data_IF_682079865394
#
_entry.id   IF_682079865394
#
_cell.length_a   1.000
_cell.length_b   1.000
_cell.length_c   1.000
_cell.angle_alpha   90.00
_cell.angle_beta   90.00
_cell.angle_gamma   90.00
#
_symmetry.space_group_name_H-M   'P 1'
#
loop_
_entity.id
_entity.type
_entity.pdbx_description
1 polymer ?
#
# COMPACT_ATOMS: atom_id res chain seq x y z
N UNK A 1 8.09 22.81 -5.45
CA UNK A 1 7.49 22.73 -4.56
C UNK A 1 7.27 21.43 -4.89
N UNK A 2 7.70 20.14 -3.89
CA UNK A 2 7.34 18.68 -4.29
C UNK A 2 5.94 18.38 -3.65
N UNK A 3 5.02 17.46 -4.19
CA UNK A 3 4.29 16.88 -3.82
C UNK A 3 4.40 15.58 -3.23
N UNK A 4 4.12 15.63 -2.09
CA UNK A 4 4.54 14.27 -1.12
C UNK A 4 3.67 13.14 -1.74
N UNK A 5 2.50 13.54 -2.26
CA UNK A 5 1.03 12.42 -2.28
C UNK A 5 1.46 12.11 -3.86
N UNK A 6 1.91 11.32 -4.22
CA UNK A 6 2.00 10.32 -5.93
C UNK A 6 1.45 9.22 -5.89
N UNK A 7 1.46 8.87 -7.23
CA UNK A 7 1.00 7.76 -7.19
C UNK A 7 2.09 7.09 -8.64
N UNK A 8 2.20 5.70 -7.82
CA UNK A 8 2.95 4.87 -9.14
C UNK A 8 2.22 3.91 -9.59
N UNK A 9 2.96 3.33 -10.67
CA UNK A 9 1.87 2.50 -11.61
C UNK A 9 2.64 1.50 -11.28
N UNK A 10 1.62 0.11 -11.29
CA UNK A 10 2.05 -1.61 -11.08
C UNK A 10 1.07 -2.06 -12.40
N UNK A 11 1.82 -2.35 -13.32
CA UNK A 11 1.23 -3.13 -14.57
C UNK A 11 0.24 -2.29 -14.63
N UNK A 12 0.37 -0.89 -14.95
CA UNK A 12 -0.84 -0.11 -15.43
C UNK A 12 -1.96 0.57 -14.31
N UNK A 13 -2.13 -0.51 -13.20
CA UNK A 13 -2.49 0.00 -12.21
C UNK A 13 -2.18 1.45 -10.76
N UNK A 14 -2.62 1.88 -10.65
CA UNK A 14 -2.53 3.16 -9.95
C UNK A 14 -2.21 2.40 -8.48
N UNK A 15 -1.08 3.04 -7.90
CA UNK A 15 -1.17 2.93 -6.17
C UNK A 15 -0.53 4.25 -5.70
N UNK A 16 -1.41 4.55 -4.81
CA UNK A 16 -1.26 5.60 -4.13
C UNK A 16 -0.14 5.90 -3.31
N UNK A 17 0.49 6.88 -2.91
CA UNK A 17 1.33 6.45 -1.56
C UNK A 17 2.06 8.17 -1.21
N UNK A 18 2.62 7.97 -0.15
CA UNK A 18 3.52 9.05 0.40
C UNK A 18 4.54 8.81 1.03
N UNK A 19 5.34 9.45 0.75
CA UNK A 19 7.03 10.27 0.89
C UNK A 19 6.77 10.23 2.45
N UNK A 20 6.95 9.90 3.39
CA UNK A 20 7.54 10.44 5.32
C UNK A 20 9.19 10.91 5.04
N UNK A 21 8.88 12.67 5.11
CA UNK A 21 10.48 12.89 5.12
C UNK A 21 11.16 12.64 6.28
N UNK A 22 10.51 12.95 7.32
CA UNK A 22 10.80 12.84 8.95
C UNK A 22 11.26 11.39 8.71
N UNK A 23 10.81 10.41 8.91
CA UNK A 23 10.77 9.03 9.01
C UNK A 23 11.36 8.41 7.73
N UNK A 24 12.12 9.16 6.94
CA UNK A 24 12.47 8.59 5.27
C UNK A 24 11.72 7.04 5.30
N UNK A 25 10.42 7.46 4.92
CA UNK A 25 10.20 5.99 4.53
C UNK A 25 8.45 6.49 4.12
N UNK A 26 8.41 5.24 2.96
CA UNK A 26 7.33 5.52 2.35
C UNK A 26 5.27 4.35 2.85
N UNK A 27 4.35 5.33 2.34
CA UNK A 27 3.59 4.84 3.02
C UNK A 27 2.38 4.59 1.87
N UNK A 28 2.31 3.26 1.54
CA UNK A 28 1.01 3.05 0.66
C UNK A 28 -0.33 2.92 0.95
N UNK A 29 -1.11 3.17 0.09
CA UNK A 29 -2.48 2.67 0.05
C UNK A 29 -3.08 1.44 -0.34
N UNK A 30 -3.05 0.62 1.26
CA UNK A 30 -3.29 -0.88 1.57
C UNK A 30 -4.94 -1.26 0.24
N UNK A 31 -5.60 -0.52 0.20
CA UNK A 31 -6.30 -0.88 -0.51
C UNK A 31 -6.36 -0.74 -2.07
N UNK A 32 -5.22 0.16 -2.66
CA UNK A 32 -4.44 0.06 -3.91
C UNK A 32 -4.07 -1.44 -4.36
N UNK A 33 -3.58 -1.65 -3.01
CA UNK A 33 -2.24 -2.88 -3.12
C UNK A 33 -3.02 -3.94 -3.23
N UNK A 34 -4.05 -4.15 -2.22
CA UNK A 34 -5.27 -5.12 -2.05
C UNK A 34 -5.72 -5.04 -3.91
N UNK A 35 -6.09 -3.86 -4.38
CA UNK A 35 -6.76 -4.62 -6.05
C UNK A 35 -5.62 -4.67 -7.00
N UNK A 36 -4.17 -4.06 -6.85
CA UNK A 36 -3.75 -4.57 -7.73
C UNK A 36 -2.83 -5.44 -7.75
N UNK A 37 -2.78 -6.58 -6.40
CA UNK A 37 -2.89 -8.28 -6.40
C UNK A 37 -3.90 -8.88 -6.71
N UNK A 38 -5.33 -8.71 -6.38
CA UNK A 38 -6.27 -9.45 -6.37
C UNK A 38 -7.36 -9.41 -8.05
N UNK A 39 -6.67 -7.93 -8.45
CA UNK A 39 -8.00 -7.37 -9.09
C UNK A 39 -9.35 -7.46 -8.43
N UNK A 40 -9.47 -7.83 -7.57
CA UNK A 40 -11.25 -7.14 -6.85
C UNK A 40 -11.87 -6.18 -6.64
N UNK A 41 -13.33 -6.58 -7.14
CA UNK A 41 -14.06 -5.56 -7.60
C UNK A 41 -14.56 -4.81 -6.22
N UNK A 42 -14.37 -5.34 -5.49
CA UNK A 42 -14.50 -5.40 -4.08
C UNK A 42 -13.41 -4.64 -2.99
N UNK A 43 -12.18 -3.84 -3.54
CA UNK A 43 -10.58 -3.91 -2.63
C UNK A 43 -10.82 -3.71 -1.24
N UNK A 44 -11.88 -2.75 -0.80
CA UNK A 44 -12.41 -2.28 0.62
C UNK A 44 -13.09 -2.98 1.50
N UNK A 45 -13.89 -4.27 1.08
CA UNK A 45 -14.48 -5.34 1.33
C UNK A 45 -13.50 -5.96 1.54
N UNK A 46 -12.39 -6.51 0.65
CA UNK A 46 -11.15 -7.58 1.02
C UNK A 46 -10.52 -6.96 1.64
N UNK A 47 -10.25 -6.41 1.84
CA UNK A 47 -9.06 -5.62 3.33
C UNK A 47 -9.97 -5.68 4.34
N UNK A 48 -11.39 -5.43 4.86
CA UNK A 48 -11.89 -5.38 5.47
C UNK A 48 -11.81 -6.49 6.30
N UNK A 49 -12.48 -7.50 5.20
CA UNK A 49 -12.77 -8.88 5.69
C UNK A 49 -11.19 -9.79 6.05
N UNK A 50 -10.26 -9.16 5.39
CA UNK A 50 -8.54 -9.59 5.71
C UNK A 50 -8.16 -8.54 6.80
N UNK A 51 -8.86 -8.02 7.27
CA UNK A 51 -8.18 -7.36 8.52
C UNK A 51 -8.81 -7.97 10.15
N UNK A 52 -10.10 -8.76 9.89
CA UNK A 52 -10.84 -9.17 10.77
C UNK A 52 -10.16 -10.48 10.83
N UNK A 53 -9.74 -11.05 9.69
CA UNK A 53 -8.92 -12.43 9.77
C UNK A 53 -7.93 -12.19 10.52
N UNK A 54 -6.85 -10.97 10.55
CA UNK A 54 -5.51 -10.93 10.55
C UNK A 54 -5.73 -10.79 12.53
N UNK A 55 -6.88 -9.76 12.82
CA UNK A 55 -7.06 -9.95 14.13
C UNK A 55 -7.57 -11.11 15.04
N UNK A 56 -8.25 -12.08 14.38
CA UNK A 56 -8.79 -13.10 15.08
C UNK A 56 -7.57 -13.58 14.82
N UNK A 57 -6.09 -13.85 14.37
CA UNK A 57 -5.22 -14.14 14.33
C UNK A 57 -4.43 -14.23 15.04
N UNK A 58 -4.19 -13.11 15.71
CA UNK A 58 -3.87 -12.22 16.77
C UNK A 58 -2.43 -11.42 15.91
N UNK A 59 -2.88 -11.56 14.73
CA UNK A 59 -1.63 -10.49 14.03
C UNK A 59 -1.21 -8.91 14.20
N UNK A 60 -0.36 -8.56 14.89
CA UNK A 60 0.59 -7.74 14.73
C UNK A 60 0.06 -6.59 13.47
N UNK A 61 0.05 -6.98 12.36
CA UNK A 61 0.10 -5.89 11.39
C UNK A 61 -0.97 -5.50 11.06
N UNK A 62 -2.12 -5.76 11.25
CA UNK A 62 -3.32 -4.99 11.56
C UNK A 62 -3.75 -3.92 12.54
N UNK A 63 -2.70 -4.28 13.40
CA UNK A 63 -2.79 -3.31 14.98
C UNK A 63 -2.22 -2.09 14.39
N UNK A 64 -0.92 -1.81 13.27
CA UNK A 64 -0.15 -1.47 13.16
C UNK A 64 -0.43 -0.49 12.12
N UNK A 65 -1.22 -0.55 11.03
CA UNK A 65 -1.72 -0.52 10.28
C UNK A 65 -1.81 1.47 10.47
N UNK A 66 -1.45 1.92 9.97
CA UNK A 66 -1.63 3.81 9.97
C UNK A 66 -2.72 4.27 9.39
N UNK A 67 -3.34 5.70 9.23
CA UNK A 67 -4.13 6.10 8.36
C UNK A 67 -3.57 7.34 8.17
N UNK A 68 -3.07 7.82 6.96
CA UNK A 68 -3.06 9.24 6.30
C UNK A 68 -4.16 9.60 5.15
N UNK A 69 -4.10 10.96 5.01
CA UNK A 69 -5.17 11.48 4.38
C UNK A 69 -4.52 11.26 2.82
N UNK A 70 -5.22 10.93 1.43
CA UNK A 70 -4.80 10.76 0.49
C UNK A 70 -5.57 11.02 -0.53
N UNK A 71 -4.84 11.42 -1.85
CA UNK A 71 -6.33 11.94 -2.95
C UNK A 71 -6.71 11.12 -3.16
N UNK A 72 -8.23 11.16 -3.55
CA UNK A 72 -8.79 10.48 -4.54
C UNK A 72 -9.54 10.93 -5.57
N UNK A 73 -10.26 10.26 -6.52
CA UNK A 73 -10.64 10.92 -7.65
C UNK A 73 -11.61 12.18 -8.03
N UNK A 74 -12.22 12.53 -6.78
CA UNK A 74 -12.88 13.59 -6.78
C UNK A 74 -12.32 14.62 -6.52
N UNK A 75 -11.11 14.72 -6.51
CA UNK A 75 -9.86 15.68 -6.09
C UNK A 75 -9.94 16.13 -4.66
N UNK A 76 -10.44 15.52 -3.51
CA UNK A 76 -10.45 15.49 -2.19
C UNK A 76 -9.74 14.33 -1.62
N UNK A 77 -9.16 14.84 -0.38
CA UNK A 77 -8.35 13.72 0.38
C UNK A 77 -9.30 13.02 1.70
N UNK A 78 -9.31 11.74 1.52
CA UNK A 78 -9.85 10.79 2.68
C UNK A 78 -9.00 10.25 3.63
N UNK A 79 -9.18 10.08 4.90
CA UNK A 79 -8.42 9.35 5.27
C UNK A 79 -8.00 7.61 5.00
N UNK A 80 -7.21 7.00 5.09
CA UNK A 80 -6.70 5.75 3.98
C UNK A 80 -5.85 5.05 5.05
N UNK A 81 -6.61 3.87 5.11
CA UNK A 81 -5.17 3.12 5.37
C UNK A 81 -4.14 2.94 4.90
N UNK A 82 -2.61 3.00 5.74
CA UNK A 82 -1.62 2.80 4.75
C UNK A 82 -0.56 1.99 5.03
N UNK A 83 0.30 1.71 5.08
CA UNK A 83 1.39 0.51 4.96
C UNK A 83 2.87 0.90 4.90
N UNK A 84 3.58 0.59 5.41
CA UNK A 84 4.77 0.91 5.13
C UNK A 84 5.60 -0.39 4.32
N UNK A 85 6.73 -0.26 3.62
CA UNK A 85 7.10 -1.06 2.65
C UNK A 85 7.25 -2.31 3.50
N UNK A 86 8.25 -2.69 4.70
CA UNK A 86 8.11 -3.68 5.51
C UNK A 86 6.45 -4.30 5.75
N UNK A 87 5.77 -3.46 6.46
CA UNK A 87 4.36 -4.12 5.99
C UNK A 87 3.95 -4.57 4.81
N UNK A 88 4.02 -3.95 3.85
CA UNK A 88 3.23 -4.82 2.53
C UNK A 88 3.96 -5.81 2.29
N UNK A 89 5.20 -5.84 2.27
CA UNK A 89 5.85 -7.61 2.78
C UNK A 89 4.81 -8.35 3.45
N UNK A 90 4.57 -7.99 4.72
CA UNK A 90 3.88 -9.26 5.20
C UNK A 90 2.75 -9.21 4.64
N UNK A 91 1.89 -8.29 4.20
CA UNK A 91 0.44 -8.44 4.18
C UNK A 91 0.67 -9.19 2.47
N UNK A 92 1.43 -9.39 1.70
CA UNK A 92 1.89 -10.24 0.43
C UNK A 92 1.61 -11.64 0.59
N UNK A 93 2.02 -12.08 2.20
CA UNK A 93 1.87 -13.19 2.45
C UNK A 93 0.83 -14.22 2.70
N UNK A 94 -0.16 -12.81 3.27
CA UNK A 94 -1.13 -12.99 3.57
C UNK A 94 -2.53 -13.21 2.69
N UNK A 95 -2.31 -12.88 1.15
CA UNK A 95 -2.87 -12.20 0.16
C UNK A 95 -2.87 -13.16 -1.09
N UNK A 96 -3.54 -14.37 -1.49
CA UNK A 96 -3.03 -15.57 -2.13
C UNK A 96 -3.25 -14.46 -4.12
N UNK A 97 -1.75 -14.71 -4.41
CA UNK A 97 -2.01 -13.34 -5.52
C UNK A 97 -0.70 -14.19 -6.88
N UNK A 98 -1.05 -14.16 -8.06
CA UNK A 98 -0.07 -14.62 -8.70
C UNK A 98 1.01 -13.53 -9.26
N UNK A 99 0.29 -12.24 -8.84
CA UNK A 99 1.21 -10.77 -8.93
C UNK A 99 2.31 -10.85 -7.81
N UNK A 100 2.21 -11.70 -6.68
CA UNK A 100 2.90 -11.37 -5.23
C UNK A 100 4.20 -11.14 -5.80
N UNK A 101 5.02 -11.96 -6.45
CA UNK A 101 6.60 -11.60 -6.72
C UNK A 101 6.78 -10.63 -7.99
N UNK A 102 6.14 -10.46 -8.68
CA UNK A 102 6.71 -9.15 -9.66
C UNK A 102 6.08 -8.31 -8.68
N UNK A 103 5.41 -8.00 -7.77
CA UNK A 103 4.91 -6.55 -7.01
C UNK A 103 6.18 -6.58 -5.88
N UNK A 104 6.57 -7.53 -4.97
CA UNK A 104 7.60 -7.32 -4.11
C UNK A 104 8.69 -6.76 -5.12
N UNK A 105 9.23 -6.87 -6.49
CA UNK A 105 10.08 -6.76 -7.58
C UNK A 105 10.06 -5.01 -7.76
N UNK A 106 8.54 -4.35 -8.01
CA UNK A 106 8.60 -3.32 -8.14
C UNK A 106 8.63 -2.62 -6.62
N UNK A 107 7.85 -3.21 -5.48
CA UNK A 107 8.54 -2.62 -4.46
C UNK A 107 9.84 -2.07 -4.25
N UNK A 108 10.77 -3.25 -4.86
CA UNK A 108 12.21 -2.84 -4.56
C UNK A 108 12.70 -1.87 -5.31
N UNK A 109 12.13 -1.49 -6.62
CA UNK A 109 12.94 -0.83 -7.77
C UNK A 109 12.21 0.35 -7.41
N UNK A 110 10.99 1.06 -6.35
CA UNK A 110 10.46 2.30 -6.18
C UNK A 110 11.14 2.38 -4.93
N UNK A 111 11.50 1.59 -4.17
CA UNK A 111 12.80 2.31 -3.10
C UNK A 111 14.08 2.48 -3.82
N UNK A 112 14.54 1.64 -4.78
CA UNK A 112 15.93 1.57 -5.54
C UNK A 112 15.90 2.87 -5.95
N UNK A 113 14.81 3.75 -6.87
CA UNK A 113 14.53 5.08 -7.66
C UNK A 113 14.38 6.13 -5.99
N UNK A 114 13.63 6.06 -5.33
CA UNK A 114 14.28 6.79 -4.64
C UNK A 114 15.42 7.25 -3.72
N UNK A 115 16.59 5.97 -3.39
CA UNK A 115 17.73 6.43 -3.06
C UNK A 115 18.47 6.60 -4.06
N UNK A 116 18.10 6.54 -5.47
CA UNK A 116 18.87 7.43 -6.70
C UNK A 116 19.03 8.97 -6.74
N UNK A 117 17.72 9.44 -6.19
CA UNK A 117 17.47 10.70 -6.31
C UNK A 117 18.09 11.52 -5.25
N UNK A 118 18.22 10.33 -3.89
CA UNK A 118 19.01 11.51 -3.13
C UNK A 118 20.14 11.64 -3.48
#
# INVERSE_FOLDING_TARGET
MSDNNQIQLFQGQQVRYLWDEEKQQYFFSVVDVIQVLTDSPRPRKYWNDLKTRLEAEGSELSANIGQLKLPSSDGKKYLTDVATTEQLFRLIQSVPSKKAEPFKLWLAEVGRQRLEQL
#
